data_IF_591403838868
#
_entry.id   IF_591403838868
#
_cell.length_a   1.000
_cell.length_b   1.000
_cell.length_c   1.000
_cell.angle_alpha   90.00
_cell.angle_beta   90.00
_cell.angle_gamma   90.00
#
_symmetry.space_group_name_H-M   'P 1'
#
loop_
_entity.id
_entity.type
_entity.pdbx_description
1 polymer ?
#
# COMPACT_ATOMS: atom_id res chain seq x y z
N UNK A 1 67.85 -4.88 -13.76
CA UNK A 1 67.03 -3.65 -12.60
C UNK A 1 66.53 -2.31 -12.98
N UNK A 2 67.45 -1.67 -13.87
CA UNK A 2 66.92 -0.26 -14.12
C UNK A 2 65.90 0.01 -15.14
N UNK A 3 65.18 -1.62 -15.63
CA UNK A 3 64.17 -1.31 -16.50
C UNK A 3 63.13 -1.73 -15.93
N UNK A 4 63.00 -2.24 -14.65
CA UNK A 4 61.82 -2.71 -13.52
C UNK A 4 61.80 -0.59 -13.08
N UNK A 5 62.27 -0.38 -12.33
CA UNK A 5 62.30 1.20 -11.89
C UNK A 5 61.78 2.12 -12.67
N UNK A 6 61.82 2.60 -13.84
CA UNK A 6 61.30 3.05 -14.96
C UNK A 6 59.77 2.93 -15.36
N UNK A 7 59.19 1.31 -15.06
CA UNK A 7 57.75 0.73 -15.36
C UNK A 7 57.06 1.07 -14.02
N UNK A 8 57.99 1.62 -12.86
CA UNK A 8 57.23 2.10 -11.68
C UNK A 8 57.23 3.57 -11.23
N UNK A 9 58.06 4.11 -12.15
CA UNK A 9 58.19 5.57 -12.70
C UNK A 9 57.03 6.18 -13.33
N UNK A 10 56.93 5.46 -14.63
CA UNK A 10 56.16 5.51 -15.25
C UNK A 10 54.76 5.60 -14.97
N UNK A 11 54.34 4.22 -14.27
CA UNK A 11 53.31 3.67 -13.40
C UNK A 11 52.79 4.86 -12.40
N UNK A 12 53.55 5.59 -11.69
CA UNK A 12 53.19 6.87 -10.47
C UNK A 12 52.77 7.96 -11.75
N UNK A 13 53.52 8.20 -12.90
CA UNK A 13 53.05 9.00 -13.78
C UNK A 13 51.99 9.49 -14.60
N UNK A 14 51.03 8.04 -14.35
CA UNK A 14 49.73 7.94 -15.28
C UNK A 14 48.73 7.46 -14.16
N UNK A 15 48.83 7.69 -12.74
CA UNK A 15 47.73 8.30 -12.18
C UNK A 15 47.60 9.09 -11.83
N UNK A 16 46.69 10.17 -12.87
CA UNK A 16 46.15 11.08 -12.91
C UNK A 16 44.92 11.05 -11.94
N UNK A 17 44.98 11.88 -11.08
CA UNK A 17 43.89 12.15 -9.59
C UNK A 17 42.54 12.59 -10.51
N UNK A 18 41.61 11.83 -10.61
CA UNK A 18 40.51 12.79 -11.69
C UNK A 18 40.37 14.04 -11.32
N UNK A 19 40.50 15.11 -11.89
CA UNK A 19 40.07 16.46 -11.35
C UNK A 19 38.89 16.45 -11.35
N UNK A 20 38.09 16.18 -10.04
CA UNK A 20 36.60 16.46 -10.48
C UNK A 20 36.34 18.21 -10.57
N UNK A 21 35.08 18.72 -11.43
CA UNK A 21 34.47 20.10 -11.25
C UNK A 21 34.69 20.55 -10.01
N UNK A 22 33.91 21.67 -9.80
CA UNK A 22 33.42 22.56 -8.82
C UNK A 22 32.37 22.31 -8.11
N UNK A 23 32.37 21.74 -7.10
CA UNK A 23 31.29 21.50 -5.94
C UNK A 23 31.21 20.13 -5.93
N UNK A 24 32.10 19.30 -6.65
CA UNK A 24 32.55 17.77 -6.07
C UNK A 24 33.84 17.27 -5.71
N UNK A 25 34.11 15.99 -5.12
CA UNK A 25 34.87 15.48 -4.85
C UNK A 25 35.51 14.14 -5.20
N UNK A 26 36.38 13.50 -5.55
CA UNK A 26 36.54 12.46 -5.96
C UNK A 26 36.32 10.96 -4.71
N UNK A 27 35.56 10.11 -4.74
CA UNK A 27 35.36 9.19 -4.01
C UNK A 27 36.04 7.84 -4.32
N UNK A 28 36.54 7.16 -3.81
CA UNK A 28 37.20 5.22 -4.29
C UNK A 28 35.60 4.76 -4.41
N UNK A 29 34.58 5.12 -3.52
CA UNK A 29 33.86 4.15 -3.18
C UNK A 29 32.45 5.15 -2.87
N UNK A 30 32.00 5.71 -3.73
CA UNK A 30 30.71 6.67 -3.69
C UNK A 30 28.98 5.95 -4.00
N UNK A 31 28.31 6.90 -4.12
CA UNK A 31 26.70 6.56 -4.04
C UNK A 31 26.98 6.11 -5.62
N UNK A 32 26.19 4.94 -6.13
CA UNK A 32 25.72 4.76 -7.69
C UNK A 32 24.67 5.54 -7.78
N UNK A 33 23.66 5.54 -6.85
CA UNK A 33 22.45 6.07 -7.16
C UNK A 33 22.99 7.50 -6.73
N UNK A 34 23.28 8.51 -7.41
CA UNK A 34 23.73 10.29 -6.89
C UNK A 34 21.69 10.99 -7.11
N UNK A 35 21.92 11.92 -6.15
CA UNK A 35 20.68 12.22 -5.81
C UNK A 35 21.15 13.74 -7.73
N UNK A 36 20.12 14.09 -8.47
CA UNK A 36 20.26 15.25 -9.47
C UNK A 36 18.84 15.49 -9.11
N UNK A 37 18.91 16.80 -10.08
CA UNK A 37 18.10 17.87 -10.85
C UNK A 37 16.74 17.24 -10.32
N UNK A 38 16.59 16.11 -11.43
CA UNK A 38 15.22 15.02 -11.82
C UNK A 38 14.73 14.39 -10.53
N UNK A 39 15.69 14.25 -9.79
CA UNK A 39 14.93 12.99 -8.49
C UNK A 39 15.30 13.54 -7.18
N UNK A 40 15.82 14.83 -7.00
CA UNK A 40 16.00 15.73 -5.61
C UNK A 40 14.29 15.56 -4.18
N UNK A 41 13.67 15.82 -5.31
CA UNK A 41 12.02 15.92 -4.77
C UNK A 41 11.38 14.86 -4.84
N UNK A 42 11.66 13.47 -5.41
CA UNK A 42 11.30 12.18 -4.88
C UNK A 42 12.39 11.23 -5.36
N UNK A 43 13.53 11.30 -3.94
CA UNK A 43 14.80 10.62 -3.94
C UNK A 43 14.69 9.42 -3.81
N UNK A 44 15.20 8.23 -4.60
CA UNK A 44 15.09 6.92 -4.70
C UNK A 44 14.98 6.46 -3.10
N UNK A 45 14.12 5.59 -2.82
CA UNK A 45 14.07 5.09 -1.25
C UNK A 45 15.30 4.36 -0.76
N UNK A 46 15.82 3.41 -1.78
CA UNK A 46 17.35 2.47 -1.49
C UNK A 46 17.63 2.18 -2.61
N UNK A 47 19.08 2.61 -2.25
CA UNK A 47 19.96 2.28 -3.61
C UNK A 47 21.16 0.93 -3.37
N UNK A 48 20.50 -0.06 -3.79
CA UNK A 48 21.15 -1.25 -3.99
C UNK A 48 22.48 -1.41 -4.30
N UNK A 49 23.03 -1.14 -4.88
CA UNK A 49 23.38 -1.57 -5.46
C UNK A 49 25.29 -0.89 -5.32
N UNK A 50 26.14 -1.26 -5.89
CA UNK A 50 27.53 -1.29 -5.28
C UNK A 50 27.82 0.00 -5.38
N UNK A 51 28.81 0.50 -4.44
CA UNK A 51 29.30 1.67 -4.66
C UNK A 51 30.14 1.72 -5.93
N UNK A 52 30.20 3.36 -6.88
CA UNK A 52 30.96 2.51 -7.68
C UNK A 52 32.16 4.13 -7.24
N UNK A 53 33.35 4.41 -7.76
CA UNK A 53 34.67 5.22 -8.16
C UNK A 53 34.34 6.43 -9.02
N UNK A 54 34.69 7.59 -8.79
CA UNK A 54 34.46 8.42 -9.93
C UNK A 54 34.20 9.92 -8.23
N UNK A 55 33.89 11.28 -9.80
CA UNK A 55 33.67 12.41 -9.07
C UNK A 55 32.26 12.34 -9.03
N UNK A 56 31.76 12.99 -6.92
CA UNK A 56 29.98 13.01 -6.34
C UNK A 56 30.09 14.56 -5.96
N UNK A 57 29.03 14.69 -6.03
CA UNK A 57 29.20 16.05 -5.54
C UNK A 57 29.21 16.17 -4.20
N UNK A 58 29.59 17.15 -3.49
CA UNK A 58 30.22 17.93 -2.39
C UNK A 58 28.35 17.79 -1.30
N UNK A 59 28.24 17.36 -0.56
CA UNK A 59 27.25 17.85 0.72
C UNK A 59 26.09 19.31 0.22
N UNK A 60 24.95 18.70 0.22
CA UNK A 60 24.21 19.86 -0.39
C UNK A 60 23.96 20.45 -1.80
N UNK A 61 24.87 19.68 -2.69
CA UNK A 61 24.76 20.15 -4.11
C UNK A 61 24.25 18.55 -4.96
N UNK A 62 23.66 18.81 -5.98
CA UNK A 62 22.80 17.35 -6.69
C UNK A 62 23.56 17.87 -8.09
N UNK A 63 23.25 16.61 -8.99
CA UNK A 63 24.36 16.94 -10.44
C UNK A 63 22.73 17.40 -11.01
N UNK A 64 23.14 18.23 -12.05
CA UNK A 64 22.19 19.13 -12.78
C UNK A 64 22.33 18.12 -14.34
N UNK A 65 21.43 18.04 -15.52
CA UNK A 65 21.62 17.88 -17.04
C UNK A 65 22.97 17.52 -17.78
N UNK A 66 23.91 19.03 -17.56
CA UNK A 66 25.39 19.47 -17.55
C UNK A 66 26.48 18.53 -17.02
N UNK A 67 25.92 17.54 -16.35
CA UNK A 67 26.91 17.55 -15.19
C UNK A 67 27.38 17.71 -14.14
N UNK A 68 27.17 19.46 -14.41
CA UNK A 68 27.80 20.11 -12.92
C UNK A 68 26.66 20.02 -11.69
N UNK A 69 27.51 20.10 -10.42
CA UNK A 69 27.07 20.21 -9.28
C UNK A 69 26.37 21.15 -9.04
N UNK A 70 25.39 21.66 -8.68
CA UNK A 70 24.74 22.51 -8.25
C UNK A 70 23.26 22.76 -7.24
N UNK A 71 23.13 23.79 -6.24
CA UNK A 71 22.25 24.13 -5.13
C UNK A 71 21.11 23.35 -5.76
N UNK A 72 20.11 22.60 -4.82
CA UNK A 72 18.83 22.09 -5.40
C UNK A 72 18.17 23.10 -6.07
N UNK A 73 18.00 24.40 -5.25
CA UNK A 73 17.88 25.62 -5.24
C UNK A 73 17.53 26.66 -6.95
N UNK A 74 19.13 25.89 -7.69
CA UNK A 74 19.71 26.64 -8.87
C UNK A 74 19.20 25.16 -10.20
N UNK A 75 18.78 23.90 -9.53
CA UNK A 75 18.33 23.26 -10.77
C UNK A 75 17.45 23.96 -11.67
N UNK A 76 17.67 23.85 -12.39
CA UNK A 76 16.37 24.58 -13.98
C UNK A 76 15.52 24.11 -13.00
N UNK A 77 14.24 25.00 -13.28
CA UNK A 77 13.30 25.40 -12.39
C UNK A 77 12.08 24.09 -14.09
N UNK A 78 12.26 22.86 -14.04
CA UNK A 78 11.18 21.83 -15.01
C UNK A 78 10.00 22.10 -14.08
N UNK A 79 9.38 22.75 -13.43
CA UNK A 79 8.20 22.76 -12.88
C UNK A 79 7.93 24.24 -13.71
N UNK A 80 7.41 24.48 -14.22
CA UNK A 80 6.30 25.19 -14.60
C UNK A 80 5.76 25.12 -13.42
N UNK A 81 5.61 26.37 -13.06
CA UNK A 81 5.10 27.10 -11.87
C UNK A 81 3.33 27.66 -12.58
N UNK A 82 3.18 26.75 -13.08
CA UNK A 82 1.51 26.33 -14.09
C UNK A 82 0.12 26.13 -12.86
N UNK A 83 -0.87 26.95 -12.72
CA UNK A 83 -1.40 26.58 -11.61
C UNK A 83 -2.41 25.10 -12.31
N UNK A 84 -2.15 24.21 -11.11
CA UNK A 84 -2.49 22.93 -11.49
C UNK A 84 -4.11 23.03 -12.16
N UNK A 85 -4.16 22.34 -13.11
CA UNK A 85 -5.91 22.44 -13.14
C UNK A 85 -6.42 21.17 -14.29
N UNK A 86 -6.77 20.59 -13.76
CA UNK A 86 -7.31 18.93 -13.86
C UNK A 86 -8.64 19.14 -15.14
N UNK A 87 -9.19 20.11 -15.38
CA UNK A 87 -10.07 20.24 -15.99
C UNK A 87 -9.55 20.95 -17.84
N UNK A 88 -8.67 21.27 -18.05
CA UNK A 88 -8.00 21.70 -19.00
C UNK A 88 -7.76 20.68 -19.85
N UNK A 89 -7.86 20.63 -21.30
CA UNK A 89 -7.37 19.62 -22.69
C UNK A 89 -5.61 19.59 -22.09
N UNK A 90 -5.25 18.24 -22.42
CA UNK A 90 -3.94 18.43 -22.44
C UNK A 90 -3.07 19.13 -23.80
N UNK A 91 -1.95 19.99 -23.46
CA UNK A 91 -1.58 20.68 -24.35
C UNK A 91 0.18 20.03 -24.71
N UNK A 92 0.21 19.80 -25.91
CA UNK A 92 1.47 19.53 -26.62
C UNK A 92 1.85 20.97 -26.35
N UNK A 93 1.61 22.28 -26.70
CA UNK A 93 2.70 23.42 -26.85
C UNK A 93 3.18 23.58 -28.40
N UNK A 94 4.09 24.67 -28.66
CA UNK A 94 4.63 24.93 -29.77
C UNK A 94 5.82 24.35 -30.25
N UNK A 95 6.89 23.74 -28.76
CA UNK A 95 7.44 23.09 -29.03
C UNK A 95 7.84 21.85 -29.66
N UNK A 96 9.31 21.45 -30.47
CA UNK A 96 9.49 20.56 -30.89
C UNK A 96 10.07 19.29 -29.90
N UNK A 97 10.34 19.09 -29.00
CA UNK A 97 10.50 18.28 -27.83
C UNK A 97 9.19 16.79 -27.49
N UNK A 98 9.44 15.85 -27.32
CA UNK A 98 8.93 14.72 -27.10
C UNK A 98 9.06 14.13 -25.77
N UNK A 99 8.41 14.93 -24.72
CA UNK A 99 8.13 14.95 -23.45
C UNK A 99 7.29 13.97 -22.98
N UNK A 100 7.09 12.78 -22.38
CA UNK A 100 5.65 11.89 -21.93
C UNK A 100 5.43 12.81 -20.27
N UNK A 101 4.19 12.30 -20.60
CA UNK A 101 3.72 13.86 -19.32
C UNK A 101 2.43 12.99 -18.91
N UNK A 102 1.80 12.93 -17.92
CA UNK A 102 0.30 12.26 -17.36
C UNK A 102 -0.34 14.03 -17.52
N UNK A 103 -1.94 13.57 -17.71
CA UNK A 103 -2.72 14.29 -18.16
C UNK A 103 -4.07 14.06 -17.48
N UNK A 104 -4.56 14.32 -16.98
CA UNK A 104 -5.90 13.61 -16.17
C UNK A 104 -7.20 14.09 -17.30
N UNK A 105 -7.98 12.59 -17.51
CA UNK A 105 -8.88 12.81 -18.57
C UNK A 105 -10.35 13.21 -17.66
N UNK A 106 -10.88 13.84 -17.32
CA UNK A 106 -12.22 14.40 -16.07
C UNK A 106 -13.42 13.45 -16.96
N UNK A 107 -13.50 12.87 -18.23
CA UNK A 107 -14.24 11.78 -18.60
C UNK A 107 -14.13 10.71 -18.56
N UNK A 108 -13.35 10.37 -18.18
CA UNK A 108 -12.88 9.06 -18.02
C UNK A 108 -12.64 8.74 -16.61
N UNK A 109 -12.48 10.34 -15.84
CA UNK A 109 -11.78 9.92 -14.36
C UNK A 109 -10.70 9.41 -14.23
N UNK A 110 -9.84 9.78 -15.42
CA UNK A 110 -7.94 8.74 -15.17
C UNK A 110 -7.17 9.63 -15.86
N UNK A 111 -6.36 9.55 -15.08
CA UNK A 111 -4.79 9.97 -15.48
C UNK A 111 -4.03 9.16 -16.59
N UNK A 112 -3.86 9.93 -18.39
CA UNK A 112 -3.47 9.18 -19.09
C UNK A 112 -2.10 9.94 -19.68
N UNK A 113 -1.04 9.03 -20.33
CA UNK A 113 -0.04 9.82 -20.90
C UNK A 113 -0.39 10.85 -22.03
N UNK A 114 0.07 11.90 -22.54
CA UNK A 114 0.44 12.39 -23.81
C UNK A 114 2.11 13.12 -23.93
N UNK A 115 1.92 13.22 -25.25
CA UNK A 115 3.17 14.20 -25.50
C UNK A 115 3.36 15.23 -25.34
N UNK A 116 4.11 16.23 -24.65
CA UNK A 116 4.11 17.56 -24.35
C UNK A 116 5.52 17.91 -25.17
N UNK A 117 5.27 18.67 -25.82
CA UNK A 117 6.29 19.45 -26.91
C UNK A 117 7.63 20.45 -26.02
N UNK A 118 7.79 20.43 -24.69
CA UNK A 118 8.67 20.94 -23.93
C UNK A 118 8.13 22.51 -23.87
N UNK A 119 7.00 23.33 -24.42
CA UNK A 119 6.86 24.69 -23.81
C UNK A 119 5.40 25.11 -24.08
N UNK A 120 4.79 25.80 -23.28
CA UNK A 120 3.71 26.44 -23.54
C UNK A 120 2.78 25.25 -23.30
N UNK A 121 2.40 24.49 -22.04
CA UNK A 121 1.44 23.61 -22.10
C UNK A 121 0.79 24.22 -21.61
N UNK A 122 -0.52 23.69 -20.39
CA UNK A 122 -0.99 24.25 -19.40
C UNK A 122 -1.08 23.66 -18.03
N UNK A 123 -1.91 23.70 -17.22
CA UNK A 123 -2.39 23.07 -15.81
C UNK A 123 -2.10 21.68 -16.17
N UNK A 124 -2.95 21.13 -16.63
CA UNK A 124 -3.14 19.49 -16.96
C UNK A 124 -2.19 18.65 -17.22
N UNK A 125 -0.76 18.90 -17.22
CA UNK A 125 0.37 18.42 -16.95
C UNK A 125 1.42 17.44 -15.84
N UNK A 126 1.34 16.43 -15.74
CA UNK A 126 2.02 15.92 -14.73
C UNK A 126 3.43 14.78 -15.01
N UNK A 127 4.72 15.24 -14.59
CA UNK A 127 5.72 14.48 -14.71
C UNK A 127 5.58 12.89 -14.72
N UNK A 128 4.47 12.36 -13.54
CA UNK A 128 4.45 11.10 -13.11
C UNK A 128 2.44 10.62 -12.88
N UNK A 129 2.25 9.43 -13.19
CA UNK A 129 1.09 8.71 -12.89
C UNK A 129 0.62 9.11 -11.17
N UNK A 130 1.36 9.16 -10.38
CA UNK A 130 0.98 9.29 -8.98
C UNK A 130 0.67 11.14 -8.71
N UNK A 131 1.79 11.75 -9.33
CA UNK A 131 1.52 13.08 -9.53
C UNK A 131 0.37 13.90 -9.52
N UNK A 132 -0.21 13.25 -11.03
CA UNK A 132 -1.81 13.37 -11.99
C UNK A 132 -2.66 12.99 -10.62
N UNK A 133 -2.59 11.79 -10.36
CA UNK A 133 -4.24 10.79 -9.20
C UNK A 133 -3.92 11.79 -8.06
N UNK A 134 -3.07 12.15 -7.37
CA UNK A 134 -2.57 12.89 -6.29
C UNK A 134 -3.69 14.28 -6.09
N UNK A 135 -3.00 15.21 -7.44
CA UNK A 135 -3.88 17.09 -8.04
C UNK A 135 -5.16 16.18 -8.25
N UNK A 136 -5.81 15.36 -8.97
CA UNK A 136 -6.79 15.62 -9.52
C UNK A 136 -7.81 14.42 -9.64
N UNK A 137 -7.65 13.04 -8.92
CA UNK A 137 -8.17 12.47 -8.24
C UNK A 137 -9.30 13.30 -7.23
N UNK A 138 -10.71 12.76 -6.99
CA UNK A 138 -11.22 13.98 -6.36
C UNK A 138 -11.35 12.87 -4.91
N UNK A 139 -10.87 13.77 -3.92
CA UNK A 139 -10.89 13.18 -2.22
C UNK A 139 -12.18 13.78 -1.81
N UNK A 140 -12.81 14.55 -2.41
CA UNK A 140 -14.26 14.60 -1.48
C UNK A 140 -14.34 13.62 -1.22
N UNK A 141 -14.19 13.32 0.47
CA UNK A 141 -15.64 12.67 1.03
C UNK A 141 -16.45 11.95 0.30
N UNK A 142 -16.71 10.56 -0.02
CA UNK A 142 -17.52 10.07 -0.67
C UNK A 142 -18.94 9.99 0.35
N UNK A 143 -19.73 11.32 -0.14
CA UNK A 143 -21.39 11.00 0.36
C UNK A 143 -22.20 10.06 -0.26
N UNK A 144 -22.40 8.57 0.74
CA UNK A 144 -23.10 7.86 0.01
C UNK A 144 -24.43 7.76 -0.08
N UNK A 145 -25.00 8.86 0.43
CA UNK A 145 -26.53 9.39 0.74
C UNK A 145 -27.08 10.42 -0.49
N UNK A 146 -26.47 10.98 -0.90
CA UNK A 146 -26.27 11.81 -2.21
C UNK A 146 -27.04 10.99 -3.55
N UNK A 147 -28.26 11.43 -4.06
CA UNK A 147 -28.62 11.00 -5.12
C UNK A 147 -27.79 11.25 -6.04
N UNK A 148 -28.16 9.75 -7.20
CA UNK A 148 -27.25 10.10 -8.59
C UNK A 148 -27.15 11.08 -9.44
N UNK A 149 -26.26 11.98 -9.43
CA UNK A 149 -26.41 12.88 -10.10
C UNK A 149 -25.49 12.99 -11.57
N UNK A 150 -26.41 13.03 -12.70
CA UNK A 150 -25.81 12.79 -14.07
C UNK A 150 -25.12 13.88 -14.74
N UNK A 151 -25.36 14.85 -13.62
CA UNK A 151 -24.04 16.28 -13.99
C UNK A 151 -25.02 16.99 -15.19
N UNK A 152 -24.14 17.80 -15.95
CA UNK A 152 -24.00 18.91 -17.02
C UNK A 152 -23.87 18.81 -18.33
N UNK A 153 -23.45 17.79 -18.33
CA UNK A 153 -22.65 17.05 -19.48
C UNK A 153 -23.62 16.01 -20.20
N UNK A 154 -23.39 15.16 -21.44
CA UNK A 154 -24.84 14.60 -22.16
C UNK A 154 -24.16 13.57 -22.34
N UNK A 155 -22.57 12.76 -22.21
CA UNK A 155 -22.06 11.70 -22.24
C UNK A 155 -23.10 10.40 -22.03
N UNK A 156 -23.00 8.99 -23.16
CA UNK A 156 -23.60 8.05 -21.94
C UNK A 156 -22.27 7.30 -21.04
N UNK A 157 -22.27 7.84 -20.14
CA UNK A 157 -20.99 6.91 -18.99
C UNK A 157 -21.62 5.84 -18.36
N UNK A 158 -21.83 4.50 -18.39
CA UNK A 158 -22.60 3.66 -17.09
C UNK A 158 -21.42 4.13 -15.61
N UNK A 159 -22.41 4.41 -14.62
CA UNK A 159 -21.59 4.76 -13.78
C UNK A 159 -22.28 3.97 -12.69
N UNK A 160 -22.15 3.50 -11.30
CA UNK A 160 -22.39 3.16 -9.82
C UNK A 160 -22.59 4.19 -9.00
N UNK A 161 -23.98 4.28 -8.48
CA UNK A 161 -24.06 4.61 -7.29
C UNK A 161 -24.96 4.19 -6.03
N UNK A 162 -24.74 4.51 -4.66
CA UNK A 162 -25.20 3.69 -3.42
C UNK A 162 -26.75 4.39 -3.76
N UNK A 163 -27.65 3.33 -3.50
CA UNK A 163 -29.30 3.66 -3.36
C UNK A 163 -29.51 3.52 -1.65
N UNK A 164 -29.29 4.72 -1.10
CA UNK A 164 -29.42 4.39 0.88
C UNK A 164 -30.89 3.62 1.00
N UNK A 165 -32.16 3.82 -0.07
CA UNK A 165 -33.35 3.08 0.33
C UNK A 165 -33.04 1.79 0.45
N UNK A 166 -32.87 1.46 -0.86
CA UNK A 166 -32.48 -0.04 -1.19
C UNK A 166 -30.97 -0.60 -0.76
N UNK A 167 -30.34 0.13 0.25
CA UNK A 167 -28.91 -0.65 0.60
C UNK A 167 -28.36 -1.08 -0.42
N UNK A 168 -27.92 -0.89 -1.62
CA UNK A 168 -27.63 -1.49 -2.59
C UNK A 168 -27.21 -0.22 -4.07
N UNK A 169 -25.68 -1.07 -4.82
CA UNK A 169 -24.83 -0.14 -5.83
C UNK A 169 -25.90 -0.06 -7.13
N UNK A 170 -26.46 0.65 -7.68
CA UNK A 170 -26.75 0.81 -8.72
C UNK A 170 -26.37 1.23 -9.89
N UNK A 171 -26.58 0.88 -11.63
CA UNK A 171 -26.35 1.84 -12.65
C UNK A 171 -27.12 3.32 -12.48
N UNK A 172 -26.29 4.17 -13.18
CA UNK A 172 -26.52 5.02 -13.88
C UNK A 172 -26.23 5.97 -14.66
N UNK A 173 -26.43 6.80 -15.43
CA UNK A 173 -26.08 7.35 -16.51
C UNK A 173 -25.32 9.24 -15.99
N UNK A 174 -24.30 8.90 -16.16
CA UNK A 174 -23.30 9.81 -16.02
C UNK A 174 -22.75 10.86 -16.77
N UNK A 175 -23.13 12.19 -16.96
CA UNK A 175 -23.11 13.04 -17.86
C UNK A 175 -21.58 12.85 -18.73
N UNK A 176 -20.33 12.44 -17.83
CA UNK A 176 -19.26 12.98 -17.89
C UNK A 176 -18.69 14.12 -17.43
N UNK A 177 -18.95 15.11 -16.95
CA UNK A 177 -18.47 16.12 -16.37
C UNK A 177 -19.64 16.61 -14.92
N UNK A 178 -19.45 17.11 -14.04
CA UNK A 178 -20.20 17.92 -12.69
C UNK A 178 -20.40 16.45 -11.94
N UNK A 179 -21.84 16.47 -11.17
CA UNK A 179 -22.17 15.51 -10.50
C UNK A 179 -21.94 15.50 -9.09
N UNK A 180 -21.85 14.44 -8.33
CA UNK A 180 -21.68 14.24 -6.54
C UNK A 180 -20.49 12.90 -6.86
N UNK A 181 -20.11 12.64 -5.84
CA UNK A 181 -19.31 11.60 -5.17
C UNK A 181 -19.96 10.65 -4.61
N UNK A 182 -21.41 10.16 -4.96
CA UNK A 182 -22.37 9.12 -5.12
C UNK A 182 -21.78 8.27 -6.26
N UNK A 183 -20.91 8.46 -7.21
CA UNK A 183 -20.25 8.41 -8.65
C UNK A 183 -19.38 7.10 -8.91
N UNK A 184 -19.27 6.45 -8.80
CA UNK A 184 -18.24 5.05 -8.95
C UNK A 184 -18.02 4.31 -10.24
N UNK A 185 -16.93 4.30 -10.64
CA UNK A 185 -16.58 3.50 -12.00
C UNK A 185 -17.06 1.94 -12.25
N UNK A 186 -16.52 1.29 -11.12
CA UNK A 186 -17.19 -0.24 -10.34
C UNK A 186 -18.04 -0.65 -9.60
N UNK A 187 -19.37 -1.40 -9.15
CA UNK A 187 -19.51 -1.75 -8.26
C UNK A 187 -18.80 -2.51 -6.91
N UNK A 188 -17.60 -2.74 -7.22
CA UNK A 188 -17.17 -3.25 -5.73
C UNK A 188 -16.48 -1.69 -5.23
N UNK A 189 -15.95 -0.51 -6.05
CA UNK A 189 -15.68 0.82 -5.28
C UNK A 189 -16.92 1.16 -4.51
N UNK A 190 -18.00 1.27 -5.62
CA UNK A 190 -19.09 1.48 -4.32
C UNK A 190 -19.85 0.96 -3.39
N UNK A 191 -19.45 -0.39 -3.44
CA UNK A 191 -19.75 -0.93 -2.07
C UNK A 191 -18.82 -0.98 -0.90
N UNK A 192 -17.52 -0.92 -1.28
CA UNK A 192 -16.46 -0.57 -0.44
C UNK A 192 -15.93 0.31 -0.60
N UNK A 193 -16.44 1.60 -0.40
CA UNK A 193 -16.70 2.95 -0.08
C UNK A 193 -17.94 3.44 0.57
N UNK A 194 -18.69 2.85 0.50
CA UNK A 194 -20.47 2.90 0.76
C UNK A 194 -20.88 1.83 1.86
N UNK A 195 -20.74 0.54 1.55
CA UNK A 195 -21.38 -0.72 2.50
C UNK A 195 -20.13 -1.06 3.94
N UNK A 196 -18.88 -0.75 3.44
CA UNK A 196 -18.13 -0.89 4.28
C UNK A 196 -17.96 0.32 5.54
N UNK A 197 -18.43 1.70 5.24
CA UNK A 197 -18.43 2.60 6.09
C UNK A 197 -19.39 2.54 7.02
N UNK A 198 -20.64 1.78 6.89
CA UNK A 198 -21.71 1.79 7.88
C UNK A 198 -21.46 0.71 9.23
N UNK A 199 -20.36 -0.37 8.58
CA UNK A 199 -19.80 -0.85 10.01
C UNK A 199 -18.44 -0.51 10.93
N UNK A 200 -18.06 0.69 10.12
CA UNK A 200 -16.67 1.25 10.50
C UNK A 200 -17.38 2.09 11.68
N UNK A 201 -18.44 2.94 11.44
CA UNK A 201 -18.70 4.40 12.05
C UNK A 201 -19.33 3.47 13.16
N UNK A 202 -20.07 2.43 12.82
CA UNK A 202 -20.92 1.90 14.20
C UNK A 202 -19.53 0.88 15.09
N UNK A 203 -18.59 0.85 14.63
CA UNK A 203 -17.42 0.12 15.54
C UNK A 203 -17.02 1.05 16.41
N UNK A 204 -16.63 1.97 15.84
CA UNK A 204 -16.02 3.48 16.27
C UNK A 204 -17.30 4.17 17.41
N UNK A 205 -18.56 4.04 17.33
CA UNK A 205 -19.09 4.35 18.30
C UNK A 205 -19.54 3.32 19.40
N UNK A 206 -18.89 2.42 19.05
CA UNK A 206 -19.29 1.06 20.16
C UNK A 206 -17.73 0.68 20.47
N UNK A 207 -16.78 1.16 20.34
CA UNK A 207 -15.26 0.62 20.99
C UNK A 207 -15.66 1.48 22.11
N UNK A 208 -15.85 0.41 22.97
CA UNK A 208 -15.46 0.90 24.53
C UNK A 208 -13.66 0.80 24.32
N UNK A 209 -13.12 2.02 24.42
CA UNK A 209 -11.75 1.62 25.09
C UNK A 209 -11.30 0.91 25.91
N UNK A 210 -10.85 -0.40 25.48
CA UNK A 210 -10.10 -1.47 26.42
C UNK A 210 -9.09 -1.10 26.87
N UNK A 211 -9.32 -1.51 28.48
CA UNK A 211 -7.64 -1.00 29.29
C UNK A 211 -7.03 -2.07 29.93
N UNK A 212 -6.12 -2.47 30.54
CA UNK A 212 -5.18 -2.98 31.43
C UNK A 212 -5.38 -2.49 32.50
N UNK A 213 -5.18 -1.37 32.57
CA UNK A 213 -3.57 -0.74 33.59
C UNK A 213 -4.76 0.04 34.38
N UNK A 214 -6.30 0.41 34.26
CA UNK A 214 -6.95 1.53 35.00
C UNK A 214 -7.60 0.37 36.30
N UNK A 215 -8.19 0.95 37.31
CA UNK A 215 -8.83 0.46 38.50
C UNK A 215 -10.60 0.18 38.03
N UNK A 216 -10.93 -0.77 38.31
CA UNK A 216 -12.21 -1.21 38.25
C UNK A 216 -13.43 0.07 38.84
N UNK A 217 -14.16 0.45 37.31
CA UNK A 217 -15.13 1.73 37.80
C UNK A 217 -16.55 0.85 37.94
N UNK A 218 -16.88 1.33 39.13
CA UNK A 218 -18.37 1.13 39.35
C UNK A 218 -19.63 1.78 38.43
N UNK A 219 -19.02 3.64 38.40
CA UNK A 219 -20.09 4.21 37.59
C UNK A 219 -21.08 4.62 38.83
N UNK A 220 -21.60 5.76 38.52
CA UNK A 220 -22.66 6.25 39.23
C UNK A 220 -24.12 5.63 39.21
N UNK A 221 -24.17 4.81 38.57
CA UNK A 221 -26.09 4.52 38.31
C UNK A 221 -25.55 3.09 39.49
N UNK A 222 -27.18 2.39 39.46
CA UNK A 222 -27.11 1.47 40.60
C UNK A 222 -27.67 0.01 40.51
N UNK A 223 -27.39 -0.33 39.06
CA UNK A 223 -27.22 -1.77 38.76
C UNK A 223 -26.65 -2.93 39.29
N UNK A 224 -26.71 -4.06 39.56
CA UNK A 224 -25.70 -4.76 40.06
C UNK A 224 -25.29 -5.87 38.72
N UNK A 225 -24.58 -5.40 38.11
CA UNK A 225 -23.75 -6.14 36.72
C UNK A 225 -22.67 -6.61 37.17
N UNK A 226 -22.55 -8.22 37.76
CA UNK A 226 -21.01 -8.97 37.35
C UNK A 226 -20.57 -8.36 35.87
N UNK A 227 -18.90 -7.83 36.04
CA UNK A 227 -18.05 -7.68 35.18
C UNK A 227 -16.86 -8.41 35.96
N UNK A 228 -15.77 -8.29 34.61
CA UNK A 228 -14.33 -8.67 34.79
C UNK A 228 -13.65 -7.50 34.87
N UNK A 229 -12.72 -7.44 35.87
CA UNK A 229 -11.74 -6.36 35.03
C UNK A 229 -10.32 -6.95 35.61
N UNK A 230 -8.86 -6.20 34.79
CA UNK A 230 -7.72 -7.33 34.94
C UNK A 230 -7.13 -5.99 35.94
N UNK A 231 -6.63 -7.23 36.83
CA UNK A 231 -5.91 -7.17 38.29
C UNK A 231 -4.34 -6.90 38.21
N UNK A 232 -3.56 -5.76 37.91
CA UNK A 232 -2.23 -5.49 37.91
C UNK A 232 -1.06 -6.22 39.23
N UNK A 233 -1.97 -5.98 39.92
CA UNK A 233 -1.42 -6.28 41.62
C UNK A 233 -1.49 -7.73 41.67
N UNK A 234 -2.05 -8.60 41.16
CA UNK A 234 -2.36 -10.20 41.15
C UNK A 234 -1.82 -10.72 39.81
N UNK A 235 -1.82 -9.69 38.80
CA UNK A 235 -1.47 -10.00 37.00
C UNK A 235 -2.97 -11.03 36.69
N UNK A 236 -3.88 -11.28 37.10
CA UNK A 236 -5.15 -12.15 37.19
C UNK A 236 -6.32 -11.03 37.28
N UNK A 237 -7.73 -11.90 36.00
CA UNK A 237 -9.26 -11.03 36.02
C UNK A 237 -9.21 -11.20 37.25
N UNK A 238 -10.35 -10.45 37.98
CA UNK A 238 -11.10 -10.43 39.21
C UNK A 238 -12.66 -9.77 38.81
N UNK A 239 -13.30 -10.14 39.20
CA UNK A 239 -15.24 -9.80 39.07
C UNK A 239 -15.31 -8.78 40.31
N UNK A 240 -15.94 -8.29 39.59
CA UNK A 240 -16.65 -6.68 40.10
C UNK A 240 -17.73 -6.15 39.80
N UNK A 241 -18.36 -5.52 40.75
CA UNK A 241 -20.37 -4.95 40.30
C UNK A 241 -20.11 -3.88 39.60
N UNK A 242 -20.54 -3.59 38.55
CA UNK A 242 -20.60 -2.55 37.77
C UNK A 242 -22.18 -1.65 37.67
N UNK A 243 -22.21 -0.54 38.18
CA UNK A 243 -23.28 -0.17 37.95
C UNK A 243 -24.20 0.07 36.97
N UNK A 244 -23.89 -0.27 35.79
CA UNK A 244 -24.61 -0.17 34.52
C UNK A 244 -24.25 0.91 33.98
N UNK A 245 -23.68 2.06 34.44
CA UNK A 245 -23.29 3.20 33.19
C UNK A 245 -21.64 3.55 34.01
N UNK A 246 -21.34 4.98 32.76
CA UNK A 246 -19.74 5.28 32.49
C UNK A 246 -18.88 4.17 32.91
N UNK A 247 -18.04 4.59 33.95
CA UNK A 247 -16.87 3.42 34.06
C UNK A 247 -15.76 3.93 33.16
N UNK A 248 -14.88 2.83 32.97
CA UNK A 248 -13.30 2.78 31.78
C UNK A 248 -13.27 1.55 31.07
N UNK A 249 -12.26 1.66 30.55
CA UNK A 249 -12.51 0.56 29.60
C UNK A 249 -11.51 -0.93 30.43
N UNK A 250 -11.45 -0.99 31.57
CA UNK A 250 -11.23 -1.96 32.63
C UNK A 250 -12.38 -3.44 32.32
N UNK A 251 -13.14 -3.06 32.33
CA UNK A 251 -14.93 -3.93 31.95
C UNK A 251 -14.45 -4.83 30.86
N UNK A 252 -15.03 -5.71 31.45
CA UNK A 252 -15.31 -7.30 30.85
C UNK A 252 -16.33 -7.87 30.95
N UNK A 253 -17.34 -8.74 29.96
CA UNK A 253 -18.08 -9.46 30.32
C UNK A 253 -18.07 -10.66 30.39
N UNK A 254 -16.70 -11.48 30.51
CA UNK A 254 -16.21 -12.56 31.33
C UNK A 254 -15.04 -12.69 31.63
N UNK A 255 -14.35 -13.95 32.46
CA UNK A 255 -13.02 -13.69 32.72
C UNK A 255 -11.79 -14.15 31.46
N UNK A 256 -12.83 -14.75 30.76
CA UNK A 256 -12.16 -15.31 29.41
C UNK A 256 -11.69 -13.80 28.51
N UNK A 257 -13.03 -13.07 28.35
CA UNK A 257 -12.32 -11.76 27.39
C UNK A 257 -11.23 -10.90 28.12
N UNK A 258 -11.38 -10.47 29.30
CA UNK A 258 -10.76 -10.03 30.21
C UNK A 258 -9.17 -10.59 30.10
N UNK A 259 -8.77 -12.22 30.13
CA UNK A 259 -7.84 -12.83 30.08
C UNK A 259 -7.06 -12.74 28.55
N UNK A 260 -7.87 -12.57 27.50
CA UNK A 260 -7.62 -12.35 26.26
C UNK A 260 -6.82 -11.46 25.76
N UNK A 261 -8.12 -10.05 25.99
CA UNK A 261 -7.51 -9.11 26.15
C UNK A 261 -5.74 -8.41 26.91
N UNK A 262 -6.02 -9.08 28.27
CA UNK A 262 -4.83 -8.33 29.20
C UNK A 262 -3.98 -9.17 29.47
N UNK A 263 -4.24 -11.01 29.75
CA UNK A 263 -3.65 -11.61 30.14
C UNK A 263 -2.21 -11.67 29.13
N UNK A 264 -1.05 -11.18 29.60
CA UNK A 264 0.25 -11.61 29.36
C UNK A 264 0.88 -12.90 29.55
N UNK A 265 0.77 -13.88 28.82
CA UNK A 265 1.62 -14.77 28.50
C UNK A 265 0.93 -16.31 27.98
N UNK A 266 -0.47 -16.60 27.45
CA UNK A 266 -0.45 -17.61 26.55
C UNK A 266 -1.39 -17.50 25.09
N UNK A 267 -0.77 -16.46 24.37
CA UNK A 267 -1.33 -15.87 22.68
C UNK A 267 -0.45 -16.04 21.81
N UNK A 268 0.58 -16.77 21.96
CA UNK A 268 1.39 -17.32 20.67
C UNK A 268 1.30 -18.64 20.27
N UNK A 269 1.07 -19.66 20.66
CA UNK A 269 0.61 -20.37 19.95
C UNK A 269 -0.44 -21.27 19.85
N UNK A 270 -1.38 -20.39 20.05
CA UNK A 270 -2.55 -21.61 20.32
C UNK A 270 -3.86 -21.62 18.83
N UNK A 271 -3.50 -20.55 18.28
CA UNK A 271 -4.26 -20.60 16.51
C UNK A 271 -3.41 -21.02 15.03
N UNK A 272 -1.99 -20.97 15.44
CA UNK A 272 -1.30 -21.66 14.07
C UNK A 272 -0.68 -22.99 14.26
N UNK A 273 -1.25 -24.22 15.23
CA UNK A 273 -1.11 -25.09 14.99
C UNK A 273 -2.33 -25.99 15.34
N UNK A 274 -3.33 -25.41 14.61
CA UNK A 274 -4.91 -26.80 14.60
C UNK A 274 -4.85 -26.55 12.67
N UNK A 275 -4.33 -25.87 12.10
CA UNK A 275 -4.74 -26.62 10.47
C UNK A 275 -3.26 -26.77 10.04
N UNK A 276 -1.97 -26.90 10.51
CA UNK A 276 -1.09 -28.10 9.69
C UNK A 276 -1.08 -29.27 10.17
N UNK A 277 -1.70 -29.63 11.20
CA UNK A 277 -1.11 -30.61 11.65
C UNK A 277 -2.04 -31.91 11.47
N UNK A 278 -3.72 -31.59 10.55
CA UNK A 278 -4.69 -32.29 10.35
C UNK A 278 -4.56 -32.80 8.50
N UNK A 279 -3.67 -32.01 8.13
CA UNK A 279 -3.03 -32.14 6.94
C UNK A 279 -2.01 -33.18 6.61
N UNK A 280 -0.59 -33.24 7.91
CA UNK A 280 0.07 -34.14 7.55
C UNK A 280 -0.42 -35.52 8.48
N UNK A 281 -1.36 -35.41 9.78
CA UNK A 281 -1.63 -36.48 10.00
C UNK A 281 -2.76 -37.62 8.90
N UNK A 282 -3.26 -36.64 8.29
CA UNK A 282 -4.49 -37.61 7.19
C UNK A 282 -3.64 -38.45 6.76
N UNK A 283 -2.19 -37.75 5.33
CA UNK A 283 -1.11 -38.60 4.97
C UNK A 283 -0.48 -39.87 5.73
N UNK A 284 -0.42 -39.46 6.58
CA UNK A 284 0.76 -40.53 7.76
C UNK A 284 -0.32 -41.69 8.02
N UNK A 285 -1.50 -41.58 8.19
CA UNK A 285 -2.72 -41.84 8.90
C UNK A 285 -2.86 -43.57 7.21
N UNK A 286 -3.28 -42.54 5.93
CA UNK A 286 -3.02 -43.36 4.69
C UNK A 286 -1.98 -44.41 4.53
N UNK A 287 -0.74 -43.39 4.88
CA UNK A 287 0.51 -44.26 4.48
C UNK A 287 0.92 -45.46 5.55
N UNK A 288 0.57 -45.27 7.00
CA UNK A 288 0.57 -46.59 7.98
C UNK A 288 -0.51 -47.68 7.54
N UNK A 289 -1.82 -46.86 7.00
CA UNK A 289 -2.19 -47.95 6.61
C UNK A 289 -1.79 -49.01 5.26
N UNK A 290 -1.33 -48.14 4.15
CA UNK A 290 -0.57 -49.16 3.35
C UNK A 290 0.15 -49.93 3.54
N UNK A 291 1.23 -49.46 4.92
CA UNK A 291 2.46 -50.11 4.71
C UNK A 291 1.92 -51.61 5.99
N UNK A 292 0.59 -51.42 6.99
CA UNK A 292 0.34 -52.32 7.40
C UNK A 292 -0.76 -53.49 6.68
N UNK A 293 -1.02 -53.40 5.36
CA UNK A 293 -1.49 -54.50 4.64
C UNK A 293 -0.75 -56.26 4.36
N UNK A 294 -0.67 -56.84 5.24
CA UNK A 294 -0.27 -58.26 5.04
C UNK A 294 0.53 -58.60 3.66
N UNK A 295 1.38 -58.36 3.06
CA UNK A 295 1.39 -58.88 1.68
C UNK A 295 1.90 -60.87 2.28
N UNK A 296 0.64 -61.48 2.13
CA UNK A 296 0.50 -62.88 1.88
C UNK A 296 -0.14 -63.39 0.87
N UNK A 297 0.22 -63.68 -0.72
CA UNK A 297 0.22 -64.56 -1.30
C UNK A 297 -1.23 -65.50 -1.33
N UNK A 298 -1.51 -65.06 -2.55
CA UNK A 298 -1.90 -66.14 -3.55
C UNK A 298 -2.82 -67.26 -3.12
N UNK A 299 -4.16 -67.41 -3.36
CA UNK A 299 -4.52 -68.70 -3.74
C UNK A 299 -6.13 -68.62 -4.26
N UNK A 300 -5.98 -68.76 -5.71
CA UNK A 300 -7.07 -69.54 -6.26
C UNK A 300 -8.64 -68.60 -6.83
N UNK A 301 -8.73 -68.39 -7.52
CA UNK A 301 -9.88 -68.17 -8.88
C UNK A 301 -9.57 -68.28 -10.09
N UNK A 302 -9.72 -69.97 -10.57
CA UNK A 302 -9.76 -70.21 -11.90
C UNK A 302 -11.00 -69.86 -11.89
N UNK A 303 -11.80 -68.94 -13.50
CA UNK A 303 -12.85 -69.31 -14.17
C UNK A 303 -12.12 -68.85 -15.49
N UNK A 304 -12.50 -69.53 -16.41
CA UNK A 304 -12.02 -69.54 -17.64
C UNK A 304 -12.81 -68.71 -18.59
N UNK A 305 -12.50 -68.25 -19.82
CA UNK A 305 -13.50 -67.39 -20.98
C UNK A 305 -12.95 -68.53 -22.09
N UNK A 306 -13.73 -69.24 -22.66
CA UNK A 306 -13.62 -69.52 -23.92
C UNK A 306 -13.43 -68.63 -25.01
N UNK A 307 -12.43 -68.51 -26.11
CA UNK A 307 -12.18 -67.90 -26.92
C UNK A 307 -12.05 -68.81 -27.79
N UNK A 308 -13.54 -68.61 -28.73
CA UNK A 308 -13.33 -69.77 -30.03
C UNK A 308 -13.01 -68.46 -31.24
N UNK A 309 -12.46 -68.71 -32.10
CA UNK A 309 -12.02 -68.20 -33.22
C UNK A 309 -12.95 -68.96 -34.34
N UNK A 310 -13.46 -67.98 -34.86
CA UNK A 310 -13.77 -68.93 -36.50
C UNK A 310 -14.09 -67.36 -37.31
#
# INVERSE_FOLDING_TARGET
MMLFFIFVLLAVAFARKEKCDEHSHYHACGTSCPETCENYRDPFEECIYPCSPGCHCDPGFIKAKTGKCVRPENCPRTDDVREKNCFEPPKKGLCKDSLSRWYYDSNSGQCREFIYGGCEGNGNSYMTFHECMEYCADRSEVDCYAKPDPGQCYTNMPRYYYDDLEEACKLFIYGGCGGNTNNFVTIEECYGNCALFQTISIIYSAVEEKSCIDPPEVGPCRAIMPKWYYNQQTGNCHEFLYGGCQGNGNKYSSEEECLQYCGAGLYVYRTFISFKYFYYSSIIVLLIFMSLLPTKFTSYCNFKWHVSSQ
#
